data_IF_957685424262
#
_entry.id   IF_957685424262
#
_cell.length_a   1.000
_cell.length_b   1.000
_cell.length_c   1.000
_cell.angle_alpha   90.00
_cell.angle_beta   90.00
_cell.angle_gamma   90.00
#
_symmetry.space_group_name_H-M   'P 1'
#
loop_
_entity.id
_entity.type
_entity.pdbx_description
1 polymer ?
#
# COMPACT_ATOMS: atom_id res chain seq x y z
N UNK A 1 -18.53 -6.41 -59.49
CA UNK A 1 -16.93 -5.96 -59.02
C UNK A 1 -17.42 -5.29 -57.91
N UNK A 2 -17.16 -6.12 -56.48
CA UNK A 2 -15.52 -5.94 -56.16
C UNK A 2 -14.28 -4.88 -56.13
N UNK A 3 -14.66 -3.83 -55.02
CA UNK A 3 -13.06 -3.67 -54.31
C UNK A 3 -13.23 -3.67 -52.98
N UNK A 4 -12.93 -4.40 -52.31
CA UNK A 4 -12.37 -4.59 -50.72
C UNK A 4 -10.75 -3.65 -51.36
N UNK A 5 -10.52 -2.35 -50.19
CA UNK A 5 -9.51 -2.14 -48.98
C UNK A 5 -10.10 -1.47 -48.36
N UNK A 6 -8.64 -1.59 -46.76
CA UNK A 6 -7.88 -2.46 -46.53
C UNK A 6 -7.30 -2.00 -45.50
N UNK A 7 -7.25 -2.90 -44.75
CA UNK A 7 -6.56 -2.95 -43.56
C UNK A 7 -5.93 -1.81 -42.77
N UNK A 8 -6.17 -1.04 -41.72
CA UNK A 8 -5.15 -1.00 -40.85
C UNK A 8 -5.92 -0.88 -38.88
N UNK A 9 -5.43 -2.69 -38.59
CA UNK A 9 -5.67 -2.27 -37.28
C UNK A 9 -3.90 -2.91 -37.09
N UNK A 10 -4.20 -1.32 -36.46
CA UNK A 10 -2.63 -1.55 -35.37
C UNK A 10 -3.28 -0.75 -34.13
N UNK A 11 -4.09 -1.71 -33.53
CA UNK A 11 -4.50 -1.30 -32.00
C UNK A 11 -3.00 -2.00 -31.56
N UNK A 12 -2.07 -1.89 -31.23
CA UNK A 12 -1.30 -2.08 -30.42
C UNK A 12 -1.87 -1.21 -28.88
N UNK A 13 -2.60 -2.18 -27.98
CA UNK A 13 -3.11 -1.35 -26.97
C UNK A 13 -2.00 -1.69 -25.92
N UNK A 14 -1.58 -0.10 -25.54
CA UNK A 14 -0.59 -0.35 -24.46
C UNK A 14 -0.83 -0.31 -23.21
N UNK A 15 -0.34 -0.66 -22.31
CA UNK A 15 -0.76 -1.14 -20.82
C UNK A 15 -1.42 -0.21 -20.06
N UNK A 16 -1.54 1.58 -20.26
CA UNK A 16 -2.15 2.55 -19.19
C UNK A 16 -3.15 2.56 -20.46
N UNK A 17 -3.35 2.38 -21.63
CA UNK A 17 -4.47 2.74 -22.32
C UNK A 17 -5.46 2.27 -22.02
N UNK A 18 -6.72 3.67 -21.77
CA UNK A 18 -7.91 3.90 -22.01
C UNK A 18 -8.35 3.11 -20.18
N UNK A 19 -7.28 3.45 -19.29
CA UNK A 19 -6.83 3.59 -17.68
C UNK A 19 -8.15 4.17 -17.43
N UNK A 20 -9.09 4.13 -16.55
CA UNK A 20 -10.22 5.16 -15.86
C UNK A 20 -10.33 5.07 -14.42
N UNK A 21 -9.67 6.54 -14.10
CA UNK A 21 -10.05 6.87 -12.62
C UNK A 21 -11.45 7.09 -12.31
N UNK A 22 -12.14 5.79 -11.70
CA UNK A 22 -13.38 5.73 -11.63
C UNK A 22 -14.05 6.40 -10.64
N UNK A 23 -13.60 7.85 -10.92
CA UNK A 23 -14.36 9.07 -9.49
C UNK A 23 -13.57 8.66 -7.87
N UNK A 24 -12.68 7.88 -7.93
CA UNK A 24 -11.63 8.32 -6.92
C UNK A 24 -10.25 8.89 -7.14
N UNK A 25 -9.58 9.32 -5.82
CA UNK A 25 -8.13 9.78 -6.37
C UNK A 25 -7.14 8.42 -6.69
N UNK A 26 -6.55 8.61 -7.77
CA UNK A 26 -5.62 8.00 -8.04
C UNK A 26 -4.03 8.75 -8.17
N UNK A 27 -3.27 7.37 -7.57
CA UNK A 27 -1.69 8.30 -7.43
C UNK A 27 -1.24 8.48 -8.29
N UNK A 28 -1.35 8.05 -9.94
CA UNK A 28 -0.46 8.67 -10.92
C UNK A 28 -0.91 9.09 -12.06
N UNK A 29 -2.53 9.21 -11.99
CA UNK A 29 -3.26 9.99 -13.14
C UNK A 29 -4.27 10.56 -12.52
N UNK A 30 -4.64 12.06 -13.34
CA UNK A 30 -5.87 12.73 -13.11
C UNK A 30 -6.71 12.12 -13.73
N UNK A 31 -8.96 12.78 -13.38
CA UNK A 31 -9.53 12.02 -14.36
C UNK A 31 -9.78 12.19 -15.55
N UNK A 32 -9.21 13.15 -16.44
CA UNK A 32 -8.53 13.33 -17.76
C UNK A 32 -7.89 12.39 -18.25
N UNK A 33 -7.01 11.45 -17.27
CA UNK A 33 -5.55 10.71 -18.11
C UNK A 33 -4.48 10.53 -18.29
N UNK A 34 -4.28 12.51 -17.28
CA UNK A 34 -2.94 12.88 -17.38
C UNK A 34 -2.09 12.39 -16.50
N UNK A 35 -0.85 12.53 -16.93
CA UNK A 35 0.00 11.67 -15.21
C UNK A 35 0.01 12.93 -14.16
N UNK A 36 0.07 12.53 -13.21
CA UNK A 36 0.63 13.26 -12.49
C UNK A 36 1.92 13.97 -12.04
N UNK A 37 2.15 15.37 -11.76
CA UNK A 37 3.38 15.62 -11.67
C UNK A 37 4.39 14.60 -11.12
N UNK A 38 5.76 14.29 -11.29
CA UNK A 38 6.74 13.61 -10.62
C UNK A 38 6.21 12.21 -11.06
N UNK A 39 5.48 11.71 -11.70
CA UNK A 39 5.10 10.03 -11.94
C UNK A 39 5.06 9.86 -13.82
N UNK A 40 5.36 11.16 -14.60
CA UNK A 40 5.26 10.92 -15.87
C UNK A 40 6.63 10.11 -16.29
N UNK A 41 7.80 9.95 -15.74
CA UNK A 41 8.32 8.63 -16.09
C UNK A 41 7.87 7.49 -15.92
N UNK A 42 7.55 7.40 -14.91
CA UNK A 42 6.88 5.95 -14.86
C UNK A 42 5.64 5.62 -15.69
N UNK A 43 4.76 6.60 -15.81
CA UNK A 43 3.49 6.68 -17.02
C UNK A 43 4.37 6.34 -18.43
N UNK A 44 5.10 6.76 -18.71
CA UNK A 44 5.96 6.66 -20.17
C UNK A 44 6.34 5.28 -20.39
N UNK A 45 7.04 4.65 -18.98
CA UNK A 45 7.96 3.29 -19.06
C UNK A 45 6.55 2.68 -19.01
N UNK A 46 5.62 2.44 -18.11
CA UNK A 46 4.56 1.52 -18.07
C UNK A 46 3.49 1.75 -19.45
N UNK A 47 3.53 2.43 -19.90
CA UNK A 47 3.35 2.88 -21.89
C UNK A 47 3.91 2.61 -22.75
N UNK A 48 5.27 2.22 -22.12
CA UNK A 48 6.07 1.14 -23.19
C UNK A 48 6.15 0.34 -23.42
N UNK A 49 5.45 -0.53 -22.29
CA UNK A 49 5.66 -2.42 -21.82
C UNK A 49 4.44 -2.38 -23.14
N UNK A 50 4.76 -3.95 -23.53
CA UNK A 50 4.01 -4.74 -24.09
C UNK A 50 2.93 -5.77 -23.37
N UNK A 51 1.40 -5.68 -23.91
CA UNK A 51 0.62 -6.08 -23.03
C UNK A 51 1.40 -7.48 -22.50
N UNK A 52 1.12 -7.90 -21.22
CA UNK A 52 1.40 -9.14 -20.93
C UNK A 52 3.15 -8.99 -20.29
N UNK A 53 3.89 -8.16 -20.84
CA UNK A 53 5.16 -8.19 -20.06
C UNK A 53 5.42 -7.89 -18.52
N UNK A 54 4.82 -6.80 -17.88
CA UNK A 54 4.29 -6.51 -16.74
C UNK A 54 3.73 -8.15 -15.77
N UNK A 55 2.92 -8.85 -16.30
CA UNK A 55 2.59 -10.04 -15.63
C UNK A 55 3.56 -11.03 -15.53
N UNK A 56 4.25 -11.11 -16.83
CA UNK A 56 5.77 -11.86 -16.84
C UNK A 56 6.89 -11.66 -16.09
N UNK A 57 7.21 -10.13 -15.57
CA UNK A 57 7.60 -9.52 -14.73
C UNK A 57 7.30 -9.93 -13.17
N UNK A 58 5.77 -10.01 -12.94
CA UNK A 58 5.46 -10.60 -11.90
C UNK A 58 5.32 -12.16 -11.53
N UNK A 59 5.98 -12.54 -12.87
CA UNK A 59 5.93 -14.23 -11.87
C UNK A 59 7.20 -14.18 -11.85
N UNK A 60 8.49 -13.55 -12.74
CA UNK A 60 9.61 -13.85 -12.55
C UNK A 60 9.81 -13.43 -11.23
N UNK A 61 9.06 -12.10 -10.36
CA UNK A 61 10.13 -11.94 -9.11
C UNK A 61 9.13 -13.15 -8.01
N UNK A 62 7.75 -13.38 -8.32
CA UNK A 62 7.45 -14.46 -7.10
C UNK A 62 8.36 -15.71 -7.39
N UNK A 63 8.73 -15.90 -8.50
CA UNK A 63 9.80 -17.13 -8.55
C UNK A 63 11.14 -17.36 -7.73
N UNK A 64 11.55 -15.63 -7.62
CA UNK A 64 12.56 -15.17 -6.66
C UNK A 64 11.88 -14.91 -5.48
N UNK A 65 11.41 -14.77 -4.92
CA UNK A 65 10.59 -14.55 -3.61
C UNK A 65 10.76 -16.20 -3.23
N UNK A 66 10.01 -16.55 -3.85
CA UNK A 66 10.42 -17.99 -3.51
C UNK A 66 11.56 -18.41 -3.45
N UNK A 67 12.47 -18.56 -4.20
CA UNK A 67 13.96 -18.99 -3.84
C UNK A 67 15.09 -18.44 -2.73
N UNK A 68 14.33 -17.11 -2.93
CA UNK A 68 14.72 -16.51 -1.64
C UNK A 68 14.06 -17.10 0.00
N UNK A 69 13.32 -17.66 -0.26
CA UNK A 69 12.34 -18.10 1.19
C UNK A 69 11.70 -17.14 1.46
N UNK A 70 11.38 -15.86 0.97
CA UNK A 70 10.52 -14.53 1.40
C UNK A 70 9.34 -15.31 1.38
N UNK A 71 8.59 -16.22 2.40
CA UNK A 71 7.62 -16.55 2.58
C UNK A 71 7.17 -16.20 3.79
N UNK A 72 5.49 -16.42 4.02
CA UNK A 72 4.54 -16.20 5.25
C UNK A 72 3.95 -17.69 5.57
N UNK A 73 3.81 -18.05 6.51
CA UNK A 73 2.35 -18.89 7.02
C UNK A 73 1.02 -18.50 7.15
N UNK A 74 0.71 -19.05 6.33
CA UNK A 74 -0.96 -18.78 6.21
C UNK A 74 -1.56 -19.77 7.14
N UNK A 75 -1.91 -18.88 8.78
CA UNK A 75 -2.69 -19.87 9.72
C UNK A 75 -4.13 -19.96 9.14
N UNK A 76 -4.84 -21.07 9.44
CA UNK A 76 -5.90 -20.97 9.22
C UNK A 76 -6.64 -22.35 8.79
N UNK A 77 -5.51 -23.19 7.34
CA UNK A 77 -6.22 -24.39 7.12
C UNK A 77 -4.98 -25.44 7.59
N UNK A 78 -5.88 -27.02 7.70
CA UNK A 78 -4.51 -28.00 8.29
C UNK A 78 -3.55 -27.88 7.40
N UNK A 79 -3.13 -27.59 6.83
CA UNK A 79 -1.58 -27.05 6.09
C UNK A 79 -1.19 -25.83 6.19
N UNK A 80 0.17 -26.42 6.65
CA UNK A 80 0.90 -24.80 6.99
C UNK A 80 1.48 -25.01 5.44
N UNK A 81 0.55 -24.30 4.22
CA UNK A 81 0.90 -23.84 2.70
C UNK A 81 1.99 -22.40 3.05
N UNK A 82 3.28 -22.74 3.27
CA UNK A 82 3.99 -21.02 2.90
C UNK A 82 3.46 -20.31 1.43
N UNK A 83 3.38 -19.56 2.39
CA UNK A 83 2.83 -18.64 0.79
C UNK A 83 3.40 -16.98 0.35
N UNK A 84 4.20 -17.11 -0.75
CA UNK A 84 4.70 -15.55 -1.03
C UNK A 84 3.86 -14.89 -0.48
N UNK A 85 5.46 -13.48 0.16
CA UNK A 85 5.06 -12.44 -0.04
C UNK A 85 4.52 -11.87 -0.69
N UNK A 86 3.14 -11.17 -1.36
CA UNK A 86 2.48 -10.27 -2.41
C UNK A 86 3.52 -8.99 -2.75
N UNK A 87 3.90 -9.15 -3.64
CA UNK A 87 4.73 -7.92 -4.37
C UNK A 87 4.20 -7.24 -5.38
N UNK A 88 4.07 -5.97 -5.68
CA UNK A 88 3.30 -5.05 -6.52
C UNK A 88 4.91 -4.32 -7.34
N UNK A 89 4.97 -4.84 -8.52
CA UNK A 89 5.94 -4.14 -9.61
C UNK A 89 5.90 -2.85 -9.62
N UNK A 90 4.55 -1.87 -9.44
CA UNK A 90 4.16 -0.86 -10.16
C UNK A 90 4.21 0.49 -8.49
N UNK A 91 5.43 0.70 -8.60
CA UNK A 91 6.03 1.79 -7.44
C UNK A 91 4.59 2.47 -7.22
N UNK A 92 4.68 2.83 -5.85
CA UNK A 92 3.48 4.05 -5.50
C UNK A 92 4.84 5.57 -5.31
N UNK A 93 4.48 6.20 -5.66
CA UNK A 93 5.50 7.47 -6.42
C UNK A 93 4.92 8.29 -5.07
N UNK A 94 5.73 9.03 -4.20
CA UNK A 94 5.69 9.83 -2.93
C UNK A 94 6.78 10.77 -3.43
N UNK A 95 5.57 11.99 -2.98
CA UNK A 95 6.53 13.43 -3.52
C UNK A 95 7.49 13.61 -2.13
N UNK A 96 8.42 14.01 -2.49
CA UNK A 96 9.22 14.65 -0.86
C UNK A 96 9.07 15.22 -0.06
N UNK A 97 8.03 16.48 -0.40
CA UNK A 97 7.30 16.95 0.36
C UNK A 97 6.37 16.73 0.88
N UNK A 98 5.43 15.90 0.50
CA UNK A 98 4.29 15.16 0.80
C UNK A 98 5.12 13.84 2.27
N UNK A 99 6.29 12.89 1.72
CA UNK A 99 7.28 12.59 2.68
C UNK A 99 7.62 12.82 3.98
N UNK A 100 7.51 14.06 3.28
CA UNK A 100 8.59 14.61 4.86
C UNK A 100 7.35 15.14 5.77
N UNK A 101 6.10 15.48 5.40
CA UNK A 101 4.94 16.03 6.28
C UNK A 101 4.50 14.53 7.06
N UNK A 102 4.39 13.47 6.14
CA UNK A 102 3.80 12.09 6.62
C UNK A 102 4.81 11.70 7.55
N UNK A 103 6.51 11.75 7.37
CA UNK A 103 7.58 11.23 7.90
C UNK A 103 7.58 12.20 9.49
N UNK A 104 7.28 13.51 9.73
CA UNK A 104 6.90 13.99 10.72
C UNK A 104 6.02 13.65 11.78
N UNK A 105 4.70 13.52 10.74
CA UNK A 105 3.51 13.02 11.73
C UNK A 105 3.52 11.65 12.16
N UNK A 106 3.78 10.62 11.33
CA UNK A 106 4.29 9.27 11.91
C UNK A 106 5.45 9.88 13.10
N UNK A 107 6.40 10.50 13.18
CA UNK A 107 6.75 10.47 14.40
C UNK A 107 6.64 11.04 15.81
N UNK A 108 5.62 11.69 15.35
CA UNK A 108 4.65 12.71 16.32
C UNK A 108 3.90 11.65 17.07
N UNK A 109 3.59 10.91 15.79
CA UNK A 109 2.47 9.50 16.51
C UNK A 109 2.76 8.95 17.40
N UNK A 110 3.89 8.53 16.84
CA UNK A 110 4.52 7.35 17.40
C UNK A 110 5.24 7.61 18.39
N UNK A 111 5.55 8.78 19.18
CA UNK A 111 5.98 9.49 20.67
C UNK A 111 4.80 9.37 21.57
N UNK A 112 3.45 10.02 20.68
CA UNK A 112 2.27 10.20 21.61
C UNK A 112 1.86 8.80 22.22
N UNK A 113 1.86 7.69 21.51
CA UNK A 113 1.63 6.43 21.79
C UNK A 113 2.05 5.86 22.65
N UNK A 114 3.42 6.24 22.69
CA UNK A 114 4.57 5.25 23.56
C UNK A 114 4.41 5.82 24.75
N UNK A 115 4.27 6.99 24.76
CA UNK A 115 3.91 8.04 26.16
C UNK A 115 2.14 7.38 26.78
N UNK A 116 1.64 7.54 25.66
CA UNK A 116 0.23 6.95 26.10
C UNK A 116 -0.06 5.38 26.83
N UNK A 117 0.69 4.74 25.92
CA UNK A 117 0.68 3.19 26.39
C UNK A 117 1.52 3.56 27.40
N UNK A 118 2.77 3.88 27.97
CA UNK A 118 3.74 4.01 29.43
C UNK A 118 2.48 4.57 30.46
N UNK A 119 1.80 5.65 29.51
CA UNK A 119 1.01 6.14 31.41
C UNK A 119 0.16 5.53 31.33
N UNK A 120 -0.20 4.80 31.28
CA UNK A 120 -2.14 4.07 31.06
C UNK A 120 -1.08 2.42 31.87
N UNK A 121 -0.13 1.94 31.68
CA UNK A 121 0.48 1.14 33.15
C UNK A 121 1.27 1.64 33.80
N UNK A 122 1.59 2.62 33.82
CA UNK A 122 2.17 3.43 35.13
C UNK A 122 0.79 4.76 35.62
N UNK A 123 1.23 5.45 35.66
CA UNK A 123 0.30 6.95 36.75
C UNK A 123 -0.73 7.41 36.16
N UNK A 124 -0.90 6.67 34.75
CA UNK A 124 -3.01 6.96 34.19
C UNK A 124 -3.09 8.94 34.14
N UNK A 125 -2.05 9.23 34.22
CA UNK A 125 -2.21 11.08 34.18
C UNK A 125 -3.12 11.43 32.82
N UNK A 126 -3.35 10.70 31.65
CA UNK A 126 -4.45 11.27 30.91
C UNK A 126 -5.71 10.95 31.69
N UNK A 127 -6.08 9.82 32.30
CA UNK A 127 -7.23 9.84 33.22
C UNK A 127 -7.51 10.46 34.66
N UNK A 128 -6.91 10.38 35.18
CA UNK A 128 -6.64 11.52 36.77
C UNK A 128 -6.98 12.89 36.06
N UNK A 129 -6.34 13.09 34.82
CA UNK A 129 -6.50 15.06 34.23
C UNK A 129 -7.77 15.05 33.40
N UNK A 130 -8.64 14.00 33.56
CA UNK A 130 -10.05 13.69 32.84
C UNK A 130 -10.02 14.33 31.27
N UNK A 131 -8.79 13.87 30.88
CA UNK A 131 -8.40 14.07 28.92
C UNK A 131 -9.12 13.07 28.69
N UNK A 132 -9.17 11.79 29.04
CA UNK A 132 -10.04 10.66 28.60
C UNK A 132 -10.29 9.91 29.99
N UNK A 133 -11.69 9.22 29.68
CA UNK A 133 -12.68 8.31 30.47
C UNK A 133 -11.84 7.23 31.11
N UNK A 134 -11.72 6.69 32.03
CA UNK A 134 -11.21 5.66 32.89
C UNK A 134 -12.01 4.05 31.84
N UNK A 135 -13.08 4.06 31.58
CA UNK A 135 -13.70 2.92 30.98
C UNK A 135 -13.20 2.66 29.83
N UNK A 136 -13.14 3.55 28.94
CA UNK A 136 -12.40 3.47 27.90
C UNK A 136 -10.89 2.53 27.67
N UNK A 137 -10.71 2.36 28.61
CA UNK A 137 -9.39 1.50 29.14
C UNK A 137 -10.00 -0.24 29.65
N UNK A 138 -10.84 0.21 30.66
CA UNK A 138 -11.29 -0.83 31.26
C UNK A 138 -12.15 -1.66 30.65
N UNK A 139 -12.39 -0.96 29.64
CA UNK A 139 -13.31 -2.10 28.44
C UNK A 139 -12.50 -2.74 27.04
N UNK A 140 -11.46 -2.25 27.05
CA UNK A 140 -10.12 -2.45 26.40
C UNK A 140 -9.95 -3.63 26.33
N UNK A 141 -10.00 -4.85 25.23
CA UNK A 141 -9.76 -6.48 25.08
C UNK A 141 -8.14 -6.46 24.91
N UNK A 142 -7.34 -4.80 24.62
CA UNK A 142 -6.30 -4.80 24.59
C UNK A 142 -5.29 -4.32 25.60
N UNK A 143 -6.21 -3.79 26.88
CA UNK A 143 -5.38 -3.37 27.97
C UNK A 143 -5.11 -4.82 28.84
N UNK A 144 -3.99 -4.88 29.68
CA UNK A 144 -3.43 -6.35 30.25
C UNK A 144 -3.38 -5.68 31.20
N UNK A 145 -4.31 -5.37 32.53
CA UNK A 145 -3.82 -5.32 33.59
C UNK A 145 -2.99 -5.73 34.69
N UNK A 146 -2.21 -7.10 34.12
CA UNK A 146 -0.96 -7.78 34.57
C UNK A 146 0.33 -6.91 34.49
N UNK A 147 0.44 -6.26 33.49
CA UNK A 147 1.56 -5.52 32.64
C UNK A 147 1.81 -4.09 33.25
N UNK A 148 0.45 -3.57 34.50
CA UNK A 148 0.41 -2.55 35.20
C UNK A 148 1.80 -2.56 36.47
N UNK A 149 2.79 -1.55 35.92
CA UNK A 149 3.46 -1.04 36.89
C UNK A 149 4.93 -1.82 36.50
N UNK A 150 5.15 -2.48 35.90
CA UNK A 150 6.51 -3.01 34.63
C UNK A 150 6.73 -2.30 34.17
#
# INVERSE_FOLDING_TARGET
MQQTNGGNLSHGGTLVSGYQCNGFYDEMFFPGGSPRPGVEFLADRLASLPLGELQKRQRAADHELLNMGITFNVYGHAAGTEKIWPFDLVPRVIHEAEWRMIESGLKQRIRALNMFIDDMYHDQRIIREGVMPEYMIASSKGYLKQLHGM
#
